data_IF_232455601711
#
_entry.id   IF_232455601711
#
_cell.length_a   1.000
_cell.length_b   1.000
_cell.length_c   1.000
_cell.angle_alpha   90.00
_cell.angle_beta   90.00
_cell.angle_gamma   90.00
#
_symmetry.space_group_name_H-M   'P 1'
#
loop_
_entity.id
_entity.type
_entity.pdbx_description
1 polymer ?
#
# COMPACT_ATOMS: atom_id res chain seq x y z
N UNK A 1 39.44 3.91 -15.99
CA UNK A 1 38.04 4.33 -15.78
C UNK A 1 37.26 3.19 -16.23
N UNK A 2 36.42 2.63 -15.40
CA UNK A 2 35.54 1.65 -15.55
C UNK A 2 34.29 2.12 -17.03
N UNK A 3 33.80 0.93 -17.37
CA UNK A 3 33.42 0.91 -18.52
C UNK A 3 31.96 1.05 -17.99
N UNK A 4 31.72 2.42 -17.60
CA UNK A 4 30.37 2.93 -16.42
C UNK A 4 29.47 4.01 -17.68
N UNK A 5 28.28 4.06 -17.96
CA UNK A 5 27.29 5.13 -18.47
C UNK A 5 27.25 6.44 -17.91
N UNK A 6 27.93 7.68 -18.46
CA UNK A 6 28.12 8.97 -17.96
C UNK A 6 26.36 9.08 -18.01
N UNK A 7 25.65 9.83 -16.94
CA UNK A 7 24.66 10.56 -17.13
C UNK A 7 24.64 11.73 -16.44
N UNK A 8 24.38 12.43 -17.32
CA UNK A 8 23.79 14.02 -17.43
C UNK A 8 22.28 13.88 -17.09
N UNK A 9 20.99 14.30 -15.89
CA UNK A 9 19.54 14.24 -16.00
C UNK A 9 19.60 15.82 -16.13
N UNK A 10 18.45 15.36 -17.25
CA UNK A 10 17.89 16.70 -18.05
C UNK A 10 16.52 16.81 -16.71
N UNK A 11 15.80 16.05 -16.68
CA UNK A 11 14.96 16.49 -16.07
C UNK A 11 14.38 15.30 -14.67
N UNK A 12 13.89 15.99 -13.46
CA UNK A 12 13.57 15.04 -12.00
C UNK A 12 12.27 15.04 -12.41
N UNK A 13 11.36 14.16 -12.42
CA UNK A 13 9.63 13.97 -12.10
C UNK A 13 9.53 13.66 -10.69
N UNK A 14 8.59 13.45 -10.26
CA UNK A 14 7.86 13.11 -8.80
C UNK A 14 6.63 12.35 -8.80
N UNK A 15 6.76 11.08 -8.88
CA UNK A 15 5.33 10.59 -8.59
C UNK A 15 5.06 9.85 -7.17
N UNK A 16 3.83 9.95 -6.81
CA UNK A 16 3.43 9.27 -5.61
C UNK A 16 3.43 7.57 -5.61
N UNK A 17 4.08 6.92 -4.74
CA UNK A 17 3.93 5.30 -4.89
C UNK A 17 3.14 4.54 -3.53
N UNK A 18 2.80 3.37 -3.61
CA UNK A 18 2.02 2.46 -2.91
C UNK A 18 0.80 3.35 -2.32
N UNK A 19 0.38 3.14 -1.24
CA UNK A 19 -0.57 3.68 -0.85
C UNK A 19 -1.07 4.78 -1.54
N UNK A 20 0.22 5.64 -1.36
CA UNK A 20 -0.15 7.32 -2.27
C UNK A 20 -0.80 7.32 -3.08
N UNK A 21 0.00 6.34 -4.02
CA UNK A 21 -0.88 6.52 -5.41
C UNK A 21 -2.32 5.98 -6.17
N UNK A 22 -2.79 4.81 -4.76
CA UNK A 22 -4.04 4.69 -4.71
C UNK A 22 -4.78 5.90 -4.50
N UNK A 23 -4.25 6.39 -3.79
CA UNK A 23 -5.22 7.43 -3.10
C UNK A 23 -5.73 8.47 -3.99
N UNK A 24 -4.20 8.80 -4.87
CA UNK A 24 -4.07 9.65 -5.92
C UNK A 24 -5.24 9.66 -7.12
N UNK A 25 -5.12 7.93 -7.34
CA UNK A 25 -6.20 7.72 -8.30
C UNK A 25 -7.37 7.20 -7.76
N UNK A 26 -7.85 7.38 -6.50
CA UNK A 26 -9.11 7.70 -5.84
C UNK A 26 -9.54 9.30 -5.84
N UNK A 27 -9.05 9.85 -5.87
CA UNK A 27 -8.83 11.20 -5.49
C UNK A 27 -9.03 11.50 -7.04
N UNK A 28 -8.56 11.24 -8.07
CA UNK A 28 -8.82 11.51 -9.76
C UNK A 28 -10.18 11.05 -10.07
N UNK A 29 -10.83 10.13 -9.52
CA UNK A 29 -12.28 9.87 -9.96
C UNK A 29 -13.08 10.94 -8.84
N UNK A 30 -12.91 11.66 -8.09
CA UNK A 30 -13.61 12.64 -7.75
C UNK A 30 -13.82 12.13 -6.25
N UNK A 31 -13.43 11.33 -5.77
CA UNK A 31 -13.72 10.64 -4.43
C UNK A 31 -13.27 11.21 -3.16
N UNK A 32 -13.41 11.40 -2.22
CA UNK A 32 -12.89 11.66 -1.08
C UNK A 32 -11.88 10.96 -0.54
N UNK A 33 -10.73 11.04 -0.04
CA UNK A 33 -9.86 9.98 0.16
C UNK A 33 -9.11 10.55 1.75
N UNK A 34 -8.56 9.60 2.45
CA UNK A 34 -7.24 10.63 3.49
C UNK A 34 -6.24 9.25 3.48
N UNK A 35 -5.81 9.29 2.97
CA UNK A 35 -4.10 8.90 3.26
C UNK A 35 -3.60 8.88 4.84
N UNK A 36 -3.74 7.65 5.11
CA UNK A 36 -3.01 7.29 6.42
C UNK A 36 -1.63 6.52 5.85
N UNK A 37 -0.41 6.81 6.97
CA UNK A 37 0.60 6.17 6.77
C UNK A 37 1.46 6.40 8.01
N UNK A 38 3.22 6.07 7.64
CA UNK A 38 3.67 6.60 8.44
C UNK A 38 4.98 7.45 7.79
N UNK A 39 5.38 8.19 8.34
CA UNK A 39 6.78 8.71 7.61
C UNK A 39 7.75 9.22 8.74
N UNK A 40 9.21 9.86 8.23
CA UNK A 40 10.54 9.98 8.91
C UNK A 40 10.44 10.84 8.53
N UNK A 41 10.47 12.07 9.61
CA UNK A 41 10.66 13.62 10.02
C UNK A 41 11.92 13.84 9.20
N UNK A 42 13.05 12.93 9.73
CA UNK A 42 14.45 13.43 9.41
C UNK A 42 14.62 13.13 7.97
N UNK A 43 14.16 12.28 7.08
CA UNK A 43 14.20 11.93 6.13
C UNK A 43 13.50 13.62 4.76
N UNK A 44 14.17 14.46 5.49
CA UNK A 44 13.58 15.75 5.16
C UNK A 44 13.19 15.60 3.32
N UNK A 45 14.00 15.60 2.75
CA UNK A 45 14.17 15.81 0.89
C UNK A 45 12.28 15.14 1.01
N UNK A 46 12.68 13.71 0.94
CA UNK A 46 11.41 12.77 0.55
C UNK A 46 10.22 13.60 1.42
N UNK A 47 10.39 13.29 2.73
CA UNK A 47 8.96 13.49 3.03
C UNK A 47 8.49 15.28 2.66
N UNK A 48 9.43 16.05 2.31
CA UNK A 48 9.01 17.28 1.92
C UNK A 48 8.31 17.15 0.01
N UNK A 49 8.59 16.58 -0.43
CA UNK A 49 8.07 16.14 -1.70
C UNK A 49 6.90 15.06 -1.41
N UNK A 50 6.74 14.41 -0.75
CA UNK A 50 5.57 13.93 -0.98
C UNK A 50 4.28 14.74 -0.02
N UNK A 51 4.71 15.15 1.03
CA UNK A 51 3.53 16.37 1.40
C UNK A 51 3.33 17.60 0.43
N UNK A 52 4.41 18.13 -0.20
CA UNK A 52 4.08 18.97 -1.41
C UNK A 52 2.93 18.64 -2.91
N UNK A 53 3.53 16.97 -3.05
CA UNK A 53 2.37 16.22 -4.02
C UNK A 53 1.07 15.74 -3.53
N UNK A 54 1.22 15.54 -2.05
CA UNK A 54 -0.43 15.12 -1.47
C UNK A 54 -0.93 16.56 -1.36
N UNK A 55 -0.45 18.11 -1.02
CA UNK A 55 -0.93 19.46 -1.45
C UNK A 55 -1.52 19.21 -2.43
N UNK A 56 -0.84 19.20 -3.37
CA UNK A 56 -1.15 19.84 -4.86
C UNK A 56 -1.99 19.01 -5.62
N UNK A 57 -2.27 17.53 -5.09
CA UNK A 57 -3.18 16.81 -5.69
C UNK A 57 -4.60 16.78 -4.22
N UNK A 58 -4.70 17.71 -3.45
CA UNK A 58 -6.22 17.71 -2.72
C UNK A 58 -6.09 16.64 -1.96
N UNK A 59 -5.06 15.50 -1.33
CA UNK A 59 -5.21 14.31 -0.47
C UNK A 59 -5.23 14.96 0.62
N UNK A 60 -6.01 14.82 1.32
CA UNK A 60 -6.25 14.70 2.87
C UNK A 60 -5.36 13.35 3.65
N UNK A 61 -5.03 13.74 4.38
CA UNK A 61 -3.47 12.65 4.98
C UNK A 61 -3.45 12.63 6.25
N UNK A 62 -3.21 11.93 6.84
CA UNK A 62 -2.60 11.58 8.16
C UNK A 62 -1.58 10.67 8.55
N UNK A 63 -0.56 11.26 8.36
CA UNK A 63 1.01 10.52 8.49
C UNK A 63 1.42 10.94 9.87
N UNK A 64 1.96 9.90 10.35
CA UNK A 64 2.37 9.35 11.66
C UNK A 64 3.89 9.58 11.79
N UNK A 65 4.22 9.99 12.85
CA UNK A 65 6.05 10.29 12.71
C UNK A 65 6.90 9.52 13.19
N UNK A 66 7.71 8.56 12.02
CA UNK A 66 8.72 7.83 13.28
C UNK A 66 9.94 7.83 12.94
N UNK A 67 10.40 7.90 13.66
CA UNK A 67 12.34 7.69 13.08
C UNK A 67 13.02 6.68 12.85
N UNK A 68 11.89 5.33 13.14
CA UNK A 68 12.65 3.84 12.72
C UNK A 68 11.77 3.84 11.01
N UNK A 69 10.94 4.60 10.75
CA UNK A 69 10.64 4.10 9.19
C UNK A 69 11.02 4.93 8.09
N UNK A 70 11.34 4.83 6.52
CA UNK A 70 12.01 5.34 5.80
C UNK A 70 11.08 4.93 5.07
N UNK A 71 10.29 6.07 4.28
CA UNK A 71 9.56 5.58 3.30
C UNK A 71 9.94 5.23 1.77
N UNK A 72 10.13 3.90 1.05
CA UNK A 72 11.06 3.42 0.06
C UNK A 72 11.07 4.66 -1.05
N UNK A 73 11.97 4.80 -1.64
CA UNK A 73 12.60 5.78 -2.74
C UNK A 73 12.82 4.94 -3.92
N UNK A 74 11.71 4.44 -5.11
CA UNK A 74 12.73 4.16 -6.30
C UNK A 74 12.52 5.23 -7.39
N UNK A 75 14.10 5.38 -7.38
CA UNK A 75 14.71 6.27 -8.88
C UNK A 75 14.70 5.25 -9.82
N UNK A 76 13.66 5.69 -10.57
CA UNK A 76 14.10 5.19 -11.97
C UNK A 76 14.82 6.70 -13.13
N UNK A 77 15.49 6.10 -13.71
CA UNK A 77 16.20 6.70 -15.19
C UNK A 77 16.00 6.34 -16.46
N UNK A 78 15.51 7.09 -16.98
CA UNK A 78 15.33 6.67 -18.46
C UNK A 78 16.21 7.35 -19.03
N UNK A 79 16.68 7.22 -20.48
CA UNK A 79 17.49 7.88 -21.40
C UNK A 79 16.11 7.20 -22.88
N UNK A 80 15.90 7.65 -23.57
CA UNK A 80 15.00 7.78 -24.78
C UNK A 80 13.65 7.21 -24.39
N UNK A 81 13.12 7.35 -23.74
CA UNK A 81 11.90 6.71 -23.01
C UNK A 81 12.03 4.82 -22.68
N UNK A 82 12.91 4.92 -22.68
CA UNK A 82 13.71 3.37 -21.93
C UNK A 82 14.19 3.52 -20.77
N UNK A 83 13.73 2.60 -19.76
CA UNK A 83 14.28 2.26 -18.55
C UNK A 83 15.55 2.00 -18.28
N UNK A 84 16.53 2.40 -17.78
CA UNK A 84 17.87 1.90 -18.44
C UNK A 84 18.23 1.44 -17.24
N UNK A 85 17.86 2.32 -15.76
CA UNK A 85 18.84 1.75 -14.52
C UNK A 85 17.34 2.37 -13.23
N UNK A 86 17.11 1.54 -12.24
CA UNK A 86 16.53 1.75 -11.22
C UNK A 86 17.31 1.54 -10.04
N UNK A 87 17.25 2.45 -8.78
CA UNK A 87 17.74 2.57 -7.53
C UNK A 87 17.12 1.91 -6.55
N UNK A 88 16.78 1.59 -6.02
CA UNK A 88 15.84 1.43 -4.43
C UNK A 88 16.33 1.59 -3.28
N UNK A 89 15.94 2.66 -2.86
CA UNK A 89 16.46 2.73 -1.46
C UNK A 89 14.87 2.74 -0.29
N UNK A 90 15.68 1.75 -0.18
CA UNK A 90 14.85 0.74 0.98
C UNK A 90 15.53 0.14 2.65
N UNK A 91 15.16 0.44 3.28
CA UNK A 91 15.37 0.55 4.86
C UNK A 91 14.64 -0.66 5.61
N UNK A 92 15.00 -1.60 5.94
CA UNK A 92 13.72 -2.43 6.94
C UNK A 92 13.38 -1.99 7.58
N UNK A 93 12.13 -1.42 7.99
CA UNK A 93 11.47 -0.93 8.49
C UNK A 93 10.63 -1.51 10.05
N UNK A 94 10.65 -1.11 11.09
CA UNK A 94 10.29 -1.33 12.38
C UNK A 94 9.36 -0.53 12.37
N UNK A 95 7.80 -0.79 12.41
CA UNK A 95 6.83 0.24 12.45
C UNK A 95 6.31 0.15 13.44
N UNK A 96 6.29 1.00 14.71
CA UNK A 96 5.46 0.41 15.95
C UNK A 96 4.33 1.32 16.04
N UNK A 97 4.08 2.14 15.07
CA UNK A 97 2.75 3.31 15.04
C UNK A 97 1.80 2.89 15.00
N UNK A 98 1.46 1.41 14.96
CA UNK A 98 -0.25 0.55 14.51
C UNK A 98 -1.28 1.04 15.79
N UNK A 99 -0.86 1.14 16.77
CA UNK A 99 -1.57 1.53 18.19
C UNK A 99 -2.10 3.06 17.62
N UNK A 100 -1.70 4.04 16.95
CA UNK A 100 -1.74 5.48 17.23
C UNK A 100 -2.44 5.04 15.81
N UNK A 101 -2.22 4.66 14.73
CA UNK A 101 -3.02 4.66 13.84
C UNK A 101 -4.23 3.86 14.16
N UNK A 102 -4.34 3.04 14.45
CA UNK A 102 -5.93 2.30 14.87
C UNK A 102 -6.64 3.37 15.46
N UNK A 103 -6.06 3.90 16.57
CA UNK A 103 -6.91 4.56 17.53
C UNK A 103 -7.48 5.82 16.90
N UNK A 104 -6.11 6.32 15.64
CA UNK A 104 -7.12 7.27 15.06
C UNK A 104 -8.04 7.11 14.11
N UNK A 105 -8.15 5.71 13.45
CA UNK A 105 -9.31 5.18 12.51
C UNK A 105 -10.35 4.60 13.42
N UNK A 106 -10.55 4.18 14.61
CA UNK A 106 -11.55 3.91 15.02
C UNK A 106 -12.01 5.18 15.94
N UNK A 107 -11.58 6.39 16.45
CA UNK A 107 -11.93 7.56 16.19
C UNK A 107 -13.30 8.20 15.17
N UNK A 108 -12.06 7.91 13.87
CA UNK A 108 -13.13 8.91 12.61
C UNK A 108 -14.08 7.89 12.01
N UNK A 109 -13.80 6.24 12.84
CA UNK A 109 -14.92 5.33 11.80
C UNK A 109 -16.15 5.70 11.29
N UNK A 110 -16.74 6.71 11.77
CA UNK A 110 -18.19 7.46 11.12
C UNK A 110 -17.62 7.62 9.72
N UNK A 111 -16.67 7.93 9.75
CA UNK A 111 -16.19 9.32 8.70
C UNK A 111 -15.91 8.64 7.38
N UNK A 112 -15.91 6.86 7.57
CA UNK A 112 -15.16 6.50 6.04
C UNK A 112 -16.02 5.32 5.83
N UNK A 113 -16.41 5.18 4.60
CA UNK A 113 -16.89 3.78 3.81
C UNK A 113 -16.53 3.01 3.53
N UNK A 114 -15.36 3.00 2.78
CA UNK A 114 -14.24 1.83 2.78
C UNK A 114 -12.86 2.28 3.20
N UNK A 115 -12.51 0.51 3.36
CA UNK A 115 -10.77 0.51 4.13
C UNK A 115 -10.03 -0.09 3.04
N UNK A 116 -9.00 0.77 2.32
CA UNK A 116 -8.15 -0.30 1.30
C UNK A 116 -6.69 0.03 1.72
N UNK A 117 -6.52 -1.38 2.50
CA UNK A 117 -5.34 -1.58 2.66
C UNK A 117 -4.21 -1.73 1.47
N UNK A 118 -3.48 -0.89 1.49
CA UNK A 118 -2.53 -1.49 0.29
C UNK A 118 -0.78 -1.42 1.16
N UNK A 119 -0.82 -2.49 1.46
CA UNK A 119 0.80 -2.88 2.60
C UNK A 119 1.73 -3.51 1.06
N UNK A 120 2.79 -2.66 1.17
CA UNK A 120 4.05 -2.83 0.42
C UNK A 120 5.28 -3.74 1.32
N UNK A 121 4.37 -4.61 2.35
CA UNK A 121 5.47 -5.39 3.18
C UNK A 121 6.54 -4.71 3.81
N UNK A 122 6.17 -3.43 3.73
CA UNK A 122 7.47 -2.50 4.51
C UNK A 122 7.15 -2.12 6.00
N UNK A 123 6.98 -3.13 6.89
CA UNK A 123 6.68 -3.11 8.25
C UNK A 123 5.95 -2.72 8.60
N UNK A 124 4.41 -2.01 8.56
CA UNK A 124 3.36 -0.95 8.77
C UNK A 124 2.80 -1.78 9.57
N UNK A 125 2.12 -3.64 8.47
CA UNK A 125 1.21 -4.24 9.24
C UNK A 125 1.90 -5.60 9.57
N UNK A 126 1.54 -6.45 10.86
CA UNK A 126 1.41 -7.60 10.80
C UNK A 126 0.23 -8.43 11.06
N UNK A 127 -0.33 -9.51 10.90
CA UNK A 127 -1.42 -10.47 10.77
C UNK A 127 -2.70 -9.82 11.66
N UNK A 128 -2.18 -9.42 12.99
CA UNK A 128 -2.84 -8.78 14.16
C UNK A 128 -3.50 -7.73 13.69
N UNK A 129 -2.33 -6.72 12.97
CA UNK A 129 -3.13 -5.38 12.90
C UNK A 129 -3.76 -5.26 11.39
N UNK A 130 -4.26 -6.19 10.61
CA UNK A 130 -4.83 -6.63 9.40
C UNK A 130 -6.55 -7.07 10.52
N UNK A 131 -6.28 -7.89 10.77
CA UNK A 131 -7.93 -8.60 11.40
C UNK A 131 -8.13 -7.29 12.13
N UNK A 132 -7.39 -6.70 13.26
CA UNK A 132 -8.09 -5.53 14.30
C UNK A 132 -8.72 -4.82 13.25
N UNK A 133 -8.42 -3.95 11.83
CA UNK A 133 -8.61 -3.04 11.27
C UNK A 133 -9.82 -3.34 10.10
N UNK A 134 -9.56 -4.71 9.63
CA UNK A 134 -11.21 -5.67 9.39
C UNK A 134 -11.81 -5.64 10.03
N UNK A 135 -11.86 -6.33 11.27
CA UNK A 135 -13.08 -6.89 11.98
C UNK A 135 -13.15 -4.88 12.63
N UNK A 136 -12.79 -4.20 12.60
CA UNK A 136 -13.26 -2.42 13.07
C UNK A 136 -14.00 -2.14 11.95
N UNK A 137 -13.89 -2.80 10.48
CA UNK A 137 -14.95 -1.98 9.64
C UNK A 137 -16.41 -2.95 9.23
N UNK A 138 -16.20 -3.94 9.42
CA UNK A 138 -16.78 -5.40 9.48
C UNK A 138 -18.25 -5.38 10.52
N UNK A 139 -17.62 -4.89 11.75
CA UNK A 139 -18.84 -4.02 12.57
C UNK A 139 -19.35 -3.05 12.43
N UNK A 140 -18.61 -2.32 11.67
CA UNK A 140 -19.28 -1.01 11.51
C UNK A 140 -19.95 -0.79 10.16
N UNK A 141 -20.18 -2.32 9.62
CA UNK A 141 -20.64 -2.64 8.13
C UNK A 141 -20.72 -1.71 7.00
N UNK A 142 -18.83 -1.53 6.89
CA UNK A 142 -17.85 -1.00 5.87
C UNK A 142 -17.05 -1.79 5.35
N UNK A 143 -16.97 -1.34 4.15
CA UNK A 143 -16.25 -2.33 2.75
C UNK A 143 -14.73 -2.39 3.07
N UNK A 144 -14.26 -3.29 3.04
CA UNK A 144 -12.68 -3.75 2.93
C UNK A 144 -12.05 -4.10 1.80
N UNK A 145 -10.92 -3.32 1.42
CA UNK A 145 -10.37 -3.74 0.66
C UNK A 145 -8.71 -3.92 0.60
N UNK A 146 -8.36 -5.36 0.05
CA UNK A 146 -6.68 -5.95 0.32
C UNK A 146 -6.45 -5.99 -0.67
N UNK A 147 -5.01 -4.80 -1.20
CA UNK A 147 -3.86 -5.33 -2.06
C UNK A 147 -3.12 -6.28 -1.58
N UNK A 148 -3.07 -7.30 -1.53
CA UNK A 148 -2.02 -8.30 -0.53
C UNK A 148 -0.64 -8.37 -1.44
N UNK A 149 0.59 -8.04 -0.21
CA UNK A 149 1.97 -8.39 -0.41
C UNK A 149 2.40 -9.20 0.09
N UNK A 150 1.47 -10.29 1.42
CA UNK A 150 2.06 -11.68 1.92
C UNK A 150 1.63 -12.44 1.57
N UNK A 151 2.51 -13.91 1.69
CA UNK A 151 2.07 -14.98 0.73
C UNK A 151 0.91 -15.78 1.51
N UNK A 152 0.82 -15.23 2.74
CA UNK A 152 -0.27 -15.97 3.55
C UNK A 152 -1.54 -15.68 3.31
N UNK A 153 -2.61 -15.94 2.77
CA UNK A 153 -3.52 -15.28 2.44
C UNK A 153 -4.86 -15.29 3.87
N UNK A 154 -4.22 -15.89 4.83
CA UNK A 154 -4.93 -15.90 6.13
C UNK A 154 -4.65 -14.28 6.96
N UNK A 155 -4.31 -13.99 6.44
CA UNK A 155 -3.71 -12.37 7.02
C UNK A 155 -4.80 -11.53 6.34
N UNK A 156 -5.97 -11.62 5.46
CA UNK A 156 -6.78 -11.05 5.11
C UNK A 156 -8.15 -11.34 5.46
N UNK A 157 -8.05 -12.50 6.36
CA UNK A 157 -9.36 -13.26 6.51
C UNK A 157 -10.47 -12.11 7.01
N UNK A 158 -11.55 -12.66 6.40
CA UNK A 158 -12.63 -11.11 6.96
C UNK A 158 -12.75 -9.74 5.81
N UNK A 159 -11.35 -9.98 4.97
CA UNK A 159 -11.67 -8.74 4.02
C UNK A 159 -12.90 -9.33 2.79
N UNK A 160 -13.80 -7.93 2.73
CA UNK A 160 -14.70 -8.31 1.35
C UNK A 160 -14.10 -7.84 -0.03
N UNK A 161 -12.84 -7.50 -0.41
CA UNK A 161 -12.33 -7.95 -1.65
C UNK A 161 -10.71 -8.01 -1.17
N UNK A 162 -9.97 -9.15 -2.17
CA UNK A 162 -8.28 -8.78 -2.22
C UNK A 162 -8.43 -9.29 -3.49
N UNK A 163 -7.40 -7.86 -3.60
CA UNK A 163 -6.95 -7.78 -5.09
C UNK A 163 -5.48 -8.14 -5.72
N UNK A 164 -4.99 -9.49 -5.76
CA UNK A 164 -3.88 -9.91 -5.82
C UNK A 164 -3.79 -9.74 -7.13
N UNK A 165 -2.11 -9.69 -7.62
CA UNK A 165 -1.91 -9.84 -8.70
C UNK A 165 -1.45 -11.60 -9.39
N UNK A 166 -1.45 -11.73 -10.48
CA UNK A 166 -0.94 -13.02 -10.70
C UNK A 166 0.16 -13.72 -9.90
N UNK A 167 1.12 -13.35 -9.23
CA UNK A 167 1.89 -13.93 -8.68
C UNK A 167 1.67 -13.89 -7.38
N UNK A 168 0.82 -13.42 -6.91
CA UNK A 168 0.11 -12.95 -4.95
C UNK A 168 -0.79 -14.05 -5.28
N UNK A 169 -1.44 -13.80 -6.29
CA UNK A 169 -2.52 -15.16 -6.54
C UNK A 169 -1.99 -16.62 -6.77
N UNK A 170 -0.74 -16.87 -7.25
CA UNK A 170 -0.20 -17.98 -7.10
C UNK A 170 0.31 -18.51 -6.15
N UNK A 171 1.08 -17.21 -5.39
CA UNK A 171 1.58 -17.77 -4.11
C UNK A 171 0.75 -18.12 -2.69
N UNK A 172 -0.29 -17.90 -2.89
CA UNK A 172 -1.14 -18.24 -2.28
C UNK A 172 -1.77 -20.01 -2.44
N UNK A 173 -1.35 -20.89 -3.48
CA UNK A 173 -1.33 -21.76 -3.50
C UNK A 173 -0.26 -22.37 -3.69
N UNK A 174 -0.05 -23.62 -3.24
CA UNK A 174 1.37 -24.58 -3.38
C UNK A 174 1.18 -25.77 -4.41
N UNK A 175 -0.13 -25.52 -5.07
CA UNK A 175 0.54 -26.41 -6.08
C UNK A 175 -0.04 -25.55 -7.79
N UNK A 176 0.40 -26.48 -8.40
CA UNK A 176 -0.08 -25.92 -10.17
C UNK A 176 -1.15 -26.20 -10.37
N UNK A 177 -2.54 -25.29 -9.67
CA UNK A 177 -3.84 -25.72 -10.31
C UNK A 177 -3.79 -25.28 -11.59
N UNK A 178 -4.79 -25.78 -12.29
CA UNK A 178 -6.00 -24.70 -13.26
C UNK A 178 -6.26 -23.45 -12.73
N UNK A 179 -6.42 -22.60 -13.52
CA UNK A 179 -6.76 -21.39 -13.03
C UNK A 179 -8.23 -21.37 -12.60
N UNK A 180 -9.47 -21.34 -13.45
CA UNK A 180 -10.21 -21.93 -12.72
C UNK A 180 -10.29 -22.40 -11.63
N UNK A 181 -9.71 -23.56 -11.30
CA UNK A 181 -9.70 -24.29 -9.49
C UNK A 181 -9.15 -23.82 -9.33
N UNK A 182 -7.88 -22.98 -9.31
CA UNK A 182 -7.72 -22.01 -8.54
C UNK A 182 -8.50 -20.85 -7.88
N UNK A 183 -9.35 -20.52 -8.32
CA UNK A 183 -10.20 -18.94 -8.32
C UNK A 183 -11.47 -19.64 -7.77
N UNK A 184 -11.75 -20.72 -7.89
CA UNK A 184 -13.05 -21.72 -7.25
C UNK A 184 -12.68 -21.73 -6.23
N UNK A 185 -11.33 -22.73 -5.29
CA UNK A 185 -10.42 -22.58 -4.13
C UNK A 185 -10.94 -21.63 -3.29
N UNK A 186 -10.16 -20.30 -4.19
CA UNK A 186 -9.62 -19.12 -3.61
C UNK A 186 -11.12 -18.52 -2.53
N UNK A 187 -11.79 -18.48 -3.42
CA UNK A 187 -13.56 -18.09 -3.45
C UNK A 187 -13.93 -18.90 -2.35
N UNK A 188 -14.04 -20.23 -2.44
CA UNK A 188 -14.59 -20.90 -0.83
C UNK A 188 -13.59 -20.92 0.32
N UNK A 189 -12.57 -20.60 0.14
CA UNK A 189 -11.51 -20.71 1.30
C UNK A 189 -12.06 -19.32 1.72
N UNK A 190 -11.99 -18.21 1.41
CA UNK A 190 -12.67 -16.72 1.79
C UNK A 190 -14.01 -16.91 2.05
N UNK A 191 -14.99 -17.87 2.69
CA UNK A 191 -15.97 -17.52 2.56
C UNK A 191 -17.19 -16.39 2.68
N UNK A 192 -17.01 -15.13 2.55
CA UNK A 192 -17.57 -14.16 2.76
C UNK A 192 -17.09 -13.19 1.18
N UNK A 193 -17.04 -14.04 0.21
CA UNK A 193 -17.36 -13.35 -1.45
C UNK A 193 -18.23 -14.38 -1.98
N UNK A 194 -19.05 -14.91 -1.54
CA UNK A 194 -20.55 -16.08 -2.02
C UNK A 194 -21.79 -15.17 -2.48
N UNK A 195 -21.74 -13.77 -1.88
CA UNK A 195 -22.89 -13.16 -1.49
C UNK A 195 -22.87 -12.06 -3.11
N UNK A 196 -21.52 -11.70 -4.00
CA UNK A 196 -22.05 -11.20 -5.22
C UNK A 196 -22.19 -11.56 -6.25
#
# INVERSE_FOLDING_TARGET
EAPVPILKPIEKKYFLGGAANVANNIKKFGEDVILIGVIDPNVFKSTRILQKILKKNLIKNKLFKSKKFAPPLKKRIYCNNKMIARVDYEKKNFNNKFKEIFSYVKRNISKFSILIVSDYNKGTFNKNSYKKLINLFRKNKKITICNPKKNDISYYNGCDIIVPNEKEFNSFFSQKLNLKKKIKTFFVNNNQISNL
#
